data_IF_738495742456
#
_entry.id   IF_738495742456
#
_cell.length_a   1.000
_cell.length_b   1.000
_cell.length_c   1.000
_cell.angle_alpha   90.00
_cell.angle_beta   90.00
_cell.angle_gamma   90.00
#
_symmetry.space_group_name_H-M   'P 1'
#
loop_
_entity.id
_entity.type
_entity.pdbx_description
1 polymer ?
#
# COMPACT_ATOMS: atom_id res chain seq x y z
N UNK A 1 57.97 -1.00 16.01
CA UNK A 1 57.52 -0.67 14.67
C UNK A 1 56.27 -2.09 14.90
N UNK A 2 55.47 -1.92 13.74
CA UNK A 2 54.01 -2.84 14.29
C UNK A 2 53.84 -3.91 13.80
N UNK A 3 53.21 -5.32 14.30
CA UNK A 3 52.60 -6.37 13.54
C UNK A 3 51.45 -6.07 13.28
N UNK A 4 51.75 -6.87 11.78
CA UNK A 4 50.61 -6.74 10.73
C UNK A 4 49.61 -8.00 10.75
N UNK A 5 48.25 -7.42 11.20
CA UNK A 5 47.24 -8.06 11.12
C UNK A 5 46.63 -9.02 9.81
N UNK A 6 46.36 -9.93 10.24
CA UNK A 6 45.47 -10.95 8.93
C UNK A 6 44.61 -10.77 8.51
N UNK A 7 44.04 -10.24 7.41
CA UNK A 7 42.68 -10.01 7.39
C UNK A 7 42.34 -10.80 6.26
N UNK A 8 41.24 -11.59 6.96
CA UNK A 8 40.04 -12.67 6.52
C UNK A 8 39.49 -11.90 5.39
N UNK A 9 38.92 -12.58 4.28
CA UNK A 9 38.28 -11.54 3.32
C UNK A 9 36.97 -12.51 3.06
N UNK A 10 36.07 -12.42 3.15
CA UNK A 10 34.91 -13.15 2.94
C UNK A 10 33.99 -12.84 1.94
N UNK A 11 34.12 -12.55 0.79
CA UNK A 11 33.42 -12.94 -0.14
C UNK A 11 32.61 -14.20 -0.39
N UNK A 12 31.39 -13.82 -0.24
CA UNK A 12 30.16 -14.90 -0.17
C UNK A 12 29.26 -14.65 -1.56
N UNK A 13 30.12 -14.85 -2.43
CA UNK A 13 29.19 -14.60 -4.22
C UNK A 13 28.73 -16.07 -4.84
N UNK A 14 27.54 -16.18 -4.38
CA UNK A 14 26.74 -17.39 -4.56
C UNK A 14 26.24 -16.87 -5.96
N UNK A 15 27.53 -16.93 -7.41
CA UNK A 15 26.91 -17.52 -8.52
C UNK A 15 26.55 -19.24 -9.00
N UNK A 16 25.50 -19.50 -9.00
CA UNK A 16 25.17 -20.71 -9.30
C UNK A 16 25.64 -21.34 -10.65
N UNK A 17 26.89 -22.30 -10.36
CA UNK A 17 26.74 -23.17 -11.57
C UNK A 17 26.03 -24.33 -11.95
N UNK A 18 25.43 -23.82 -13.03
CA UNK A 18 24.69 -24.75 -13.78
C UNK A 18 25.22 -25.53 -15.16
N UNK A 19 25.39 -26.78 -14.81
CA UNK A 19 26.12 -27.11 -15.72
C UNK A 19 25.31 -27.20 -16.95
N UNK A 20 26.47 -27.83 -18.22
CA UNK A 20 25.97 -27.38 -19.22
C UNK A 20 25.62 -28.81 -19.96
N UNK A 21 24.44 -28.85 -20.32
CA UNK A 21 23.53 -29.96 -20.62
C UNK A 21 24.53 -30.38 -22.35
N UNK A 22 24.86 -31.27 -22.70
CA UNK A 22 25.11 -31.81 -24.18
C UNK A 22 23.96 -31.50 -24.71
N UNK A 23 24.05 -30.70 -26.20
CA UNK A 23 23.02 -30.44 -26.93
C UNK A 23 22.90 -31.89 -27.60
N UNK A 24 21.76 -32.81 -27.98
CA UNK A 24 22.10 -33.95 -28.33
C UNK A 24 20.85 -35.18 -28.55
N UNK A 25 20.31 -34.59 -28.13
CA UNK A 25 19.20 -35.66 -27.19
C UNK A 25 17.44 -35.13 -28.07
N UNK A 26 16.81 -35.59 -29.49
CA UNK A 26 15.79 -35.26 -29.55
C UNK A 26 14.50 -35.24 -28.70
N UNK A 27 14.08 -34.68 -28.42
CA UNK A 27 13.15 -34.28 -26.85
C UNK A 27 11.48 -35.20 -27.54
N UNK A 28 10.88 -35.59 -28.80
CA UNK A 28 10.27 -35.97 -29.44
C UNK A 28 9.90 -37.89 -29.41
N UNK A 29 10.90 -38.37 -28.74
CA UNK A 29 10.51 -39.57 -28.50
C UNK A 29 10.72 -40.23 -26.88
N UNK A 30 10.67 -39.31 -26.22
CA UNK A 30 10.59 -40.12 -25.04
C UNK A 30 9.20 -40.84 -23.98
N UNK A 31 8.84 -42.08 -24.49
CA UNK A 31 7.40 -42.98 -24.12
C UNK A 31 8.23 -43.31 -23.00
N UNK A 32 7.50 -43.32 -21.47
CA UNK A 32 7.84 -44.04 -20.69
C UNK A 32 7.28 -45.51 -20.13
N UNK A 33 7.49 -46.19 -20.58
CA UNK A 33 7.26 -47.73 -20.04
C UNK A 33 7.29 -48.14 -19.06
N UNK A 34 6.46 -48.15 -17.93
CA UNK A 34 6.42 -48.38 -16.55
C UNK A 34 6.59 -50.32 -16.23
N UNK A 35 7.71 -51.00 -15.50
CA UNK A 35 7.51 -52.32 -15.50
C UNK A 35 6.90 -52.84 -14.36
N UNK A 36 5.98 -53.67 -14.66
CA UNK A 36 4.72 -53.75 -13.21
C UNK A 36 5.21 -54.39 -12.33
N UNK A 37 6.67 -55.32 -12.19
CA UNK A 37 7.51 -55.87 -11.28
C UNK A 37 7.73 -54.51 -10.56
N UNK A 38 7.45 -54.41 -8.79
CA UNK A 38 7.69 -52.96 -8.50
C UNK A 38 9.35 -52.84 -7.90
N UNK A 39 10.03 -51.60 -8.10
CA UNK A 39 10.93 -50.88 -8.79
C UNK A 39 11.80 -50.62 -6.90
N UNK A 40 12.40 -51.72 -6.38
CA UNK A 40 13.38 -51.81 -5.63
C UNK A 40 14.52 -50.81 -5.34
N UNK A 41 14.05 -49.30 -5.07
CA UNK A 41 15.39 -48.39 -4.94
C UNK A 41 16.11 -48.61 -3.81
N UNK A 42 17.20 -49.25 -3.84
CA UNK A 42 18.71 -49.69 -3.32
C UNK A 42 19.17 -48.39 -3.33
N UNK A 43 18.93 -47.42 -2.24
CA UNK A 43 20.08 -45.94 -2.15
C UNK A 43 21.21 -46.15 -1.75
N UNK A 44 21.70 -46.77 -2.28
CA UNK A 44 23.69 -46.74 -1.89
C UNK A 44 24.11 -45.06 -1.67
N UNK A 45 24.02 -44.83 -0.42
CA UNK A 45 24.86 -44.27 -0.05
C UNK A 45 25.70 -42.85 -0.83
N UNK A 46 26.01 -41.68 -0.74
CA UNK A 46 26.89 -41.38 -2.26
C UNK A 46 28.62 -41.33 -1.05
N UNK A 47 29.39 -42.47 -1.34
CA UNK A 47 30.67 -42.32 -1.15
C UNK A 47 31.27 -40.64 -1.32
N UNK A 48 31.35 -40.02 -0.08
CA UNK A 48 31.81 -38.73 -0.55
C UNK A 48 33.58 -38.48 0.05
N UNK A 49 34.40 -38.96 -0.70
CA UNK A 49 35.62 -39.59 -0.85
C UNK A 49 36.53 -39.14 -2.40
N UNK A 50 36.08 -38.40 -3.24
CA UNK A 50 36.41 -37.36 -4.52
C UNK A 50 37.12 -36.30 -3.94
N UNK A 51 38.43 -36.20 -3.67
CA UNK A 51 38.78 -34.88 -3.54
C UNK A 51 39.03 -34.24 -5.12
N UNK A 52 38.10 -33.39 -5.52
CA UNK A 52 38.11 -32.34 -6.83
C UNK A 52 39.40 -32.10 -6.44
N UNK A 53 40.31 -32.46 -8.05
CA UNK A 53 41.66 -31.64 -8.00
C UNK A 53 41.40 -30.29 -8.50
N UNK A 54 41.75 -29.50 -7.73
CA UNK A 54 41.36 -27.99 -8.24
C UNK A 54 42.20 -27.55 -9.47
N UNK A 55 41.42 -27.78 -10.70
CA UNK A 55 41.76 -27.03 -11.56
C UNK A 55 42.76 -25.84 -11.61
N UNK A 56 44.36 -26.02 -12.55
CA UNK A 56 45.33 -25.03 -12.03
C UNK A 56 44.66 -23.59 -12.77
N UNK A 57 44.91 -22.52 -11.52
CA UNK A 57 44.06 -21.68 -12.19
C UNK A 57 45.35 -21.08 -13.51
N UNK A 58 44.65 -20.68 -14.44
CA UNK A 58 45.08 -20.32 -15.95
C UNK A 58 44.68 -18.52 -16.20
N UNK A 59 45.55 -17.73 -15.42
CA UNK A 59 45.24 -16.72 -15.13
C UNK A 59 44.50 -15.75 -16.69
N UNK A 60 45.24 -16.01 -17.75
CA UNK A 60 44.71 -15.67 -18.83
C UNK A 60 43.39 -16.17 -19.20
N UNK A 61 42.80 -17.84 -19.02
CA UNK A 61 41.67 -17.83 -19.11
C UNK A 61 40.54 -17.34 -18.31
N UNK A 62 41.12 -17.37 -16.93
CA UNK A 62 40.79 -16.39 -15.65
C UNK A 62 40.12 -15.15 -16.26
N UNK A 63 40.71 -13.94 -17.12
CA UNK A 63 40.57 -13.06 -17.86
C UNK A 63 39.50 -13.07 -18.64
N UNK A 64 39.74 -13.88 -19.81
CA UNK A 64 39.44 -14.37 -20.84
C UNK A 64 37.44 -14.43 -20.93
N UNK A 65 37.68 -15.06 -19.61
CA UNK A 65 36.43 -15.24 -18.77
C UNK A 65 35.50 -14.21 -18.21
N UNK A 66 35.88 -13.37 -17.80
CA UNK A 66 35.78 -12.40 -17.25
C UNK A 66 35.41 -11.46 -18.47
N UNK A 67 36.06 -11.42 -18.95
CA UNK A 67 35.96 -10.29 -20.52
C UNK A 67 34.60 -11.14 -21.01
N UNK A 68 34.36 -12.14 -21.37
CA UNK A 68 33.24 -12.87 -22.20
C UNK A 68 32.21 -12.55 -20.84
N UNK A 69 32.21 -13.03 -20.00
CA UNK A 69 31.04 -12.40 -18.45
C UNK A 69 30.58 -10.91 -18.61
N UNK A 70 31.51 -9.83 -19.16
CA UNK A 70 31.41 -8.56 -19.14
C UNK A 70 30.06 -8.21 -20.43
N UNK A 71 31.00 -8.67 -21.36
CA UNK A 71 30.35 -8.92 -22.97
C UNK A 71 28.63 -9.28 -22.53
N UNK A 72 28.91 -10.40 -22.05
CA UNK A 72 27.30 -11.38 -21.85
C UNK A 72 26.17 -10.33 -21.03
N UNK A 73 26.83 -9.91 -19.77
CA UNK A 73 26.33 -8.71 -19.26
C UNK A 73 26.00 -7.55 -19.44
N UNK A 74 26.64 -6.89 -20.57
CA UNK A 74 26.22 -5.41 -21.36
C UNK A 74 25.44 -5.94 -22.07
N UNK A 75 25.05 -7.03 -23.28
CA UNK A 75 23.84 -7.76 -23.94
C UNK A 75 22.97 -7.94 -23.29
N UNK A 76 22.82 -8.19 -21.97
CA UNK A 76 21.72 -8.98 -21.36
C UNK A 76 21.15 -7.65 -21.11
N UNK A 77 21.84 -6.58 -20.28
CA UNK A 77 21.36 -4.95 -20.17
C UNK A 77 20.48 -4.31 -21.67
N UNK A 78 21.48 -5.02 -22.56
CA UNK A 78 20.94 -4.10 -23.93
C UNK A 78 19.52 -5.06 -24.35
N UNK A 79 19.27 -5.86 -24.27
CA UNK A 79 18.24 -7.01 -24.69
C UNK A 79 17.14 -6.43 -23.64
N UNK A 80 17.53 -5.95 -22.23
CA UNK A 80 16.41 -6.03 -21.27
C UNK A 80 15.79 -4.30 -21.59
N UNK A 81 16.78 -3.06 -22.00
CA UNK A 81 16.38 -1.99 -22.44
C UNK A 81 15.95 -1.66 -23.67
N UNK A 82 16.00 -2.78 -24.83
CA UNK A 82 15.06 -2.85 -25.91
C UNK A 82 13.79 -3.62 -25.82
N UNK A 83 13.59 -4.24 -24.90
CA UNK A 83 12.28 -5.04 -24.27
C UNK A 83 11.14 -4.36 -23.63
N UNK A 84 12.07 -2.99 -22.88
CA UNK A 84 11.14 -2.27 -22.09
C UNK A 84 11.05 -1.21 -23.18
N UNK A 85 11.22 -0.75 -24.09
CA UNK A 85 10.94 0.23 -25.20
C UNK A 85 10.34 -0.45 -26.02
N UNK A 86 9.80 -2.00 -26.23
CA UNK A 86 8.76 -2.05 -27.05
C UNK A 86 7.63 -2.46 -25.80
N UNK A 87 7.52 -2.45 -25.26
CA UNK A 87 6.61 -2.34 -24.07
C UNK A 87 6.31 -1.11 -23.95
N UNK A 88 6.87 -0.36 -23.61
CA UNK A 88 6.34 1.07 -23.73
C UNK A 88 6.24 1.60 -25.02
N UNK A 89 6.13 1.03 -26.35
CA UNK A 89 5.89 1.98 -27.46
C UNK A 89 4.27 1.09 -27.54
N UNK A 90 4.65 -0.29 -27.39
CA UNK A 90 2.85 -1.12 -27.47
C UNK A 90 2.20 -0.43 -26.55
N UNK A 91 2.26 0.17 -25.42
CA UNK A 91 1.52 0.59 -24.25
C UNK A 91 1.21 2.02 -24.88
N UNK A 92 2.15 2.86 -25.59
CA UNK A 92 1.65 4.00 -26.39
C UNK A 92 0.78 3.77 -27.62
N UNK A 93 1.27 2.65 -28.26
CA UNK A 93 0.23 2.46 -29.60
C UNK A 93 -1.21 2.13 -28.80
N UNK A 94 -1.62 0.92 -27.68
CA UNK A 94 -2.86 0.68 -26.94
C UNK A 94 -3.42 1.97 -26.46
N UNK A 95 -2.84 2.70 -26.10
CA UNK A 95 -3.25 3.96 -25.24
C UNK A 95 -3.70 5.31 -27.11
N UNK A 96 -2.98 5.06 -27.67
CA UNK A 96 -3.56 5.74 -28.62
C UNK A 96 -5.12 5.15 -29.16
N UNK A 97 -5.24 3.52 -29.38
CA UNK A 97 -6.31 3.14 -29.38
C UNK A 97 -7.28 3.22 -28.64
N UNK A 98 -7.33 3.28 -27.36
CA UNK A 98 -7.84 4.12 -26.53
C UNK A 98 -8.36 4.96 -26.48
N UNK A 99 -8.05 6.13 -26.71
CA UNK A 99 -7.80 7.22 -27.13
C UNK A 99 -8.90 7.65 -28.40
N UNK A 100 -8.88 6.62 -28.87
CA UNK A 100 -9.75 6.82 -30.41
C UNK A 100 -10.99 6.83 -30.08
N UNK A 101 -11.94 7.92 -30.03
CA UNK A 101 -13.40 8.33 -29.59
C UNK A 101 -14.36 7.39 -30.88
N UNK A 102 -13.97 6.60 -32.05
CA UNK A 102 -14.78 5.74 -31.81
C UNK A 102 -15.26 4.58 -31.62
N UNK A 103 -13.28 3.81 -31.05
CA UNK A 103 -13.36 2.78 -30.60
C UNK A 103 -14.14 3.06 -29.20
N UNK A 104 -14.05 4.18 -28.60
CA UNK A 104 -14.85 4.41 -27.16
C UNK A 104 -16.18 4.02 -27.32
N UNK A 105 -16.95 4.87 -28.38
CA UNK A 105 -18.41 4.45 -28.80
C UNK A 105 -19.10 3.25 -29.01
N UNK A 106 -17.41 2.65 -29.80
CA UNK A 106 -18.19 1.04 -30.11
C UNK A 106 -18.23 0.18 -29.05
N UNK A 107 -17.40 0.22 -27.80
CA UNK A 107 -16.80 -0.06 -26.94
C UNK A 107 -18.36 0.27 -25.74
N UNK A 108 -18.34 1.83 -25.97
CA UNK A 108 -19.43 2.07 -24.43
C UNK A 108 -21.20 1.51 -25.31
N UNK A 109 -21.31 1.55 -26.77
CA UNK A 109 -22.14 1.25 -27.39
C UNK A 109 -22.50 -0.61 -26.53
N UNK A 110 -21.59 -1.47 -26.83
CA UNK A 110 -21.83 -2.75 -26.79
C UNK A 110 -21.95 -2.87 -25.11
N UNK A 111 -21.11 -1.87 -24.40
CA UNK A 111 -21.83 -2.22 -23.00
C UNK A 111 -22.97 -1.72 -22.42
N UNK A 112 -23.46 -1.19 -23.02
CA UNK A 112 -25.03 -0.41 -22.82
C UNK A 112 -25.77 -1.85 -23.38
N UNK A 113 -25.36 -2.37 -24.41
CA UNK A 113 -26.12 -3.36 -24.95
C UNK A 113 -26.49 -4.77 -23.98
N UNK A 114 -25.23 -4.65 -23.35
CA UNK A 114 -24.82 -5.71 -21.90
C UNK A 114 -25.60 -4.99 -20.84
N UNK A 115 -26.61 -4.07 -20.37
CA UNK A 115 -26.68 -3.55 -19.57
C UNK A 115 -28.35 -3.51 -19.61
N UNK A 116 -28.43 -3.39 -20.82
CA UNK A 116 -30.09 -3.27 -20.68
C UNK A 116 -30.69 -4.96 -20.46
N UNK A 117 -31.24 -5.24 -19.33
CA UNK A 117 -32.10 -6.39 -18.77
C UNK A 117 -33.41 -6.28 -19.99
N UNK A 118 -32.91 -6.65 -21.24
CA UNK A 118 -34.20 -7.25 -22.14
C UNK A 118 -35.42 -7.80 -20.93
N UNK A 119 -36.66 -7.24 -21.43
CA UNK A 119 -37.81 -7.99 -20.74
C UNK A 119 -38.63 -9.14 -21.05
N UNK A 120 -38.74 -9.53 -20.42
CA UNK A 120 -38.99 -11.19 -20.92
C UNK A 120 -40.48 -10.98 -21.61
N UNK A 121 -41.25 -9.96 -21.43
CA UNK A 121 -42.01 -10.07 -21.94
C UNK A 121 -42.42 -9.14 -23.30
N UNK A 122 -41.37 -8.65 -23.95
CA UNK A 122 -41.11 -8.46 -25.44
C UNK A 122 -41.21 -9.61 -26.43
N UNK A 123 -41.01 -10.31 -26.25
CA UNK A 123 -40.79 -11.46 -26.84
C UNK A 123 -41.80 -12.28 -27.58
N UNK A 124 -43.38 -11.85 -27.13
CA UNK A 124 -44.54 -12.21 -27.45
C UNK A 124 -45.77 -11.81 -28.55
N UNK A 125 -45.11 -10.32 -28.72
CA UNK A 125 -45.80 -9.76 -29.73
C UNK A 125 -45.52 -9.54 -30.92
N UNK A 126 -44.61 -10.12 -31.87
CA UNK A 126 -44.52 -10.27 -32.85
C UNK A 126 -44.75 -11.67 -33.60
N UNK A 127 -45.93 -12.20 -33.00
CA UNK A 127 -46.20 -13.20 -34.05
C UNK A 127 -47.90 -13.03 -34.16
N UNK A 128 -48.48 -12.85 -34.16
CA UNK A 128 -49.64 -12.54 -35.41
C UNK A 128 -50.46 -11.96 -36.60
N UNK A 129 -50.62 -12.41 -38.14
CA UNK A 129 -50.56 -12.13 -38.65
C UNK A 129 -51.76 -11.46 -39.47
N UNK A 130 -51.31 -10.04 -40.21
CA UNK A 130 -52.28 -9.11 -40.95
C UNK A 130 -53.41 -9.95 -41.16
N UNK A 131 -54.46 -9.24 -41.40
CA UNK A 131 -55.83 -9.32 -42.45
C UNK A 131 -56.65 -7.91 -42.42
N UNK A 132 -56.96 -7.71 -43.02
CA UNK A 132 -57.36 -6.18 -43.77
C UNK A 132 -58.55 -5.56 -44.17
N UNK A 133 -59.44 -4.92 -42.96
CA UNK A 133 -60.34 -3.83 -43.74
C UNK A 133 -61.59 -3.93 -42.89
N UNK A 134 -62.18 -2.51 -42.33
CA UNK A 134 -63.53 -2.06 -42.74
C UNK A 134 -63.59 -0.91 -41.88
N UNK A 135 -63.32 0.60 -42.52
CA UNK A 135 -64.12 1.68 -42.09
C UNK A 135 -64.11 2.15 -40.42
N UNK A 136 -64.26 3.60 -40.70
CA UNK A 136 -64.79 5.15 -39.13
C UNK A 136 -66.52 4.58 -39.16
N UNK A 137 -66.98 5.21 -38.32
CA UNK A 137 -66.61 6.95 -37.71
C UNK A 137 -66.24 6.72 -36.06
N UNK A 138 -65.87 8.21 -36.12
CA UNK A 138 -66.55 9.61 -36.18
C UNK A 138 -67.61 9.31 -34.73
N UNK A 139 -67.85 10.58 -33.88
CA UNK A 139 -68.42 10.90 -32.62
C UNK A 139 -67.46 11.54 -31.25
N UNK A 140 -68.12 12.63 -31.36
CA UNK A 140 -68.05 13.39 -30.17
C UNK A 140 -68.93 14.35 -30.21
N UNK A 141 -70.13 14.76 -28.70
CA UNK A 141 -69.97 15.81 -28.11
C UNK A 141 -70.05 15.48 -26.42
N UNK A 142 -69.97 16.58 -25.71
CA UNK A 142 -70.04 18.19 -25.31
C UNK A 142 -69.48 18.22 -23.87
N UNK A 143 -68.89 19.01 -23.73
CA UNK A 143 -68.47 19.86 -23.19
C UNK A 143 -69.54 20.61 -21.61
N UNK A 144 -68.94 20.83 -20.55
CA UNK A 144 -68.96 21.75 -19.52
C UNK A 144 -69.13 21.62 -17.84
N UNK A 145 -68.22 22.11 -17.44
CA UNK A 145 -68.01 22.89 -16.23
C UNK A 145 -68.78 23.45 -15.39
N UNK A 146 -68.48 24.83 -14.42
CA UNK A 146 -66.83 25.15 -14.10
C UNK A 146 -67.18 24.96 -12.61
N UNK A 147 -66.19 25.63 -11.86
CA UNK A 147 -65.67 26.70 -10.20
C UNK A 147 -65.02 25.43 -9.91
N UNK A 148 -64.02 25.71 -8.78
CA UNK A 148 -63.87 27.64 -8.27
C UNK A 148 -62.66 27.33 -7.57
N UNK A 149 -61.57 28.28 -7.77
CA UNK A 149 -60.76 29.28 -6.90
C UNK A 149 -59.67 28.93 -6.53
N UNK A 150 -58.37 29.26 -6.08
CA UNK A 150 -57.89 30.76 -6.25
C UNK A 150 -56.51 30.72 -5.71
N UNK A 151 -55.07 31.00 -6.47
CA UNK A 151 -54.14 30.95 -6.06
C UNK A 151 -53.21 31.93 -4.80
N UNK A 152 -52.80 31.92 -3.59
CA UNK A 152 -51.80 32.43 -2.64
C UNK A 152 -51.50 31.58 -1.86
N UNK A 153 -50.62 31.93 -1.10
CA UNK A 153 -49.18 32.59 -1.42
C UNK A 153 -48.61 32.19 0.23
N UNK A 154 -47.11 31.87 -0.08
CA UNK A 154 -46.13 31.51 1.46
C UNK A 154 -45.74 32.85 2.44
N UNK A 155 -46.03 32.67 3.60
CA UNK A 155 -45.01 32.20 4.53
C UNK A 155 -44.74 30.60 5.41
N UNK A 156 -43.77 30.80 5.99
CA UNK A 156 -42.90 30.29 7.47
C UNK A 156 -44.11 29.91 8.43
N UNK A 157 -43.55 28.54 8.66
CA UNK A 157 -43.02 28.47 10.62
C UNK A 157 -42.63 27.07 10.46
N UNK A 158 -41.69 27.23 11.39
CA UNK A 158 -41.60 25.52 12.24
C UNK A 158 -42.04 24.30 12.34
N UNK A 159 -41.75 23.40 11.63
CA UNK A 159 -41.77 21.88 11.55
C UNK A 159 -40.59 21.10 12.16
N UNK A 160 -41.06 20.10 13.40
CA UNK A 160 -39.64 19.48 13.71
C UNK A 160 -39.91 18.16 13.14
N UNK A 161 -38.50 17.53 12.37
CA UNK A 161 -38.04 16.77 11.95
C UNK A 161 -37.34 15.59 12.77
N UNK A 162 -38.31 15.13 13.56
CA UNK A 162 -37.38 13.99 14.34
C UNK A 162 -36.62 13.24 12.96
N UNK A 163 -35.76 13.22 12.93
CA UNK A 163 -34.75 12.31 12.11
C UNK A 163 -34.56 10.92 13.15
N UNK A 164 -35.64 10.28 12.87
CA UNK A 164 -35.84 8.35 13.29
C UNK A 164 -34.87 7.59 13.04
N UNK A 165 -33.70 7.88 13.64
CA UNK A 165 -32.32 7.18 13.60
C UNK A 165 -32.57 6.06 14.37
N UNK A 166 -33.16 5.02 13.13
CA UNK A 166 -33.80 3.58 14.04
C UNK A 166 -32.56 2.74 14.62
N UNK A 167 -32.09 2.96 15.84
CA UNK A 167 -30.99 2.49 16.66
C UNK A 167 -31.33 0.73 16.47
N UNK A 168 -31.22 0.52 15.55
CA UNK A 168 -30.56 -0.83 15.04
C UNK A 168 -30.50 -2.17 16.19
N UNK A 169 -31.45 -2.56 16.63
CA UNK A 169 -31.75 -3.29 17.95
C UNK A 169 -30.46 -4.29 18.27
N UNK A 170 -30.11 -3.97 19.57
CA UNK A 170 -28.74 -4.56 19.62
C UNK A 170 -28.81 -6.10 19.69
N UNK A 171 -27.92 -6.64 18.58
CA UNK A 171 -27.55 -8.10 18.35
C UNK A 171 -27.30 -8.89 19.57
N UNK A 172 -28.23 -9.50 19.95
CA UNK A 172 -28.00 -10.24 21.86
C UNK A 172 -26.76 -10.26 22.29
N UNK A 173 -26.56 -9.47 23.12
CA UNK A 173 -24.63 -9.64 23.81
C UNK A 173 -24.84 -10.82 24.18
N UNK A 174 -23.32 -11.58 23.80
CA UNK A 174 -23.11 -13.13 24.64
C UNK A 174 -22.73 -13.05 25.91
N UNK A 175 -24.06 -14.11 26.56
CA UNK A 175 -23.83 -13.89 27.98
C UNK A 175 -22.73 -14.27 28.52
N UNK A 176 -21.60 -14.97 27.97
CA UNK A 176 -20.35 -15.48 28.83
C UNK A 176 -19.32 -14.51 28.57
N UNK A 177 -18.51 -14.06 29.64
CA UNK A 177 -17.68 -13.30 29.36
C UNK A 177 -16.23 -13.41 28.50
N UNK A 178 -16.08 -14.59 28.62
CA UNK A 178 -14.83 -14.87 27.86
C UNK A 178 -15.48 -14.82 25.67
N UNK A 179 -16.45 -14.88 26.01
CA UNK A 179 -17.17 -14.09 24.33
C UNK A 179 -16.90 -12.67 24.28
N UNK A 180 -16.67 -12.44 25.25
CA UNK A 180 -16.22 -10.72 24.40
C UNK A 180 -14.57 -9.91 24.12
N UNK A 181 -13.74 -11.16 24.24
CA UNK A 181 -12.52 -11.20 23.73
C UNK A 181 -12.37 -11.06 22.46
N UNK A 182 -12.17 -10.09 21.63
CA UNK A 182 -12.28 -9.71 20.53
C UNK A 182 -13.36 -10.09 19.14
N UNK A 183 -14.39 -9.77 20.17
CA UNK A 183 -16.04 -9.44 19.60
C UNK A 183 -16.03 -8.49 18.28
N UNK A 184 -16.88 -8.64 17.43
CA UNK A 184 -16.35 -7.39 16.31
C UNK A 184 -17.40 -6.12 17.06
N UNK A 185 -18.43 -6.45 17.28
CA UNK A 185 -19.61 -5.06 17.85
C UNK A 185 -19.49 -4.55 19.50
N UNK A 186 -18.51 -6.03 20.44
CA UNK A 186 -18.90 -5.59 21.96
C UNK A 186 -17.33 -5.54 22.54
N UNK A 187 -17.25 -4.88 23.36
CA UNK A 187 -15.71 -5.44 24.33
C UNK A 187 -16.29 -4.94 25.94
N UNK A 188 -15.09 -5.08 26.55
CA UNK A 188 -15.36 -4.78 28.10
C UNK A 188 -14.10 -4.45 28.31
N UNK A 189 -13.94 -3.52 29.41
CA UNK A 189 -12.82 -2.73 29.85
C UNK A 189 -12.03 -3.95 30.09
N UNK A 190 -11.75 -4.84 30.89
CA UNK A 190 -10.79 -5.83 31.26
C UNK A 190 -10.28 -6.22 29.82
N UNK A 191 -11.11 -6.12 28.59
CA UNK A 191 -10.13 -7.03 27.60
C UNK A 191 -9.19 -5.97 26.81
N UNK A 192 -9.44 -4.38 27.23
CA UNK A 192 -8.24 -3.57 26.53
C UNK A 192 -7.18 -3.70 26.49
N UNK A 193 -6.47 -4.05 25.00
CA UNK A 193 -5.00 -3.76 24.93
C UNK A 193 -4.31 -2.53 25.56
N UNK A 194 -2.66 -2.82 26.01
CA UNK A 194 -1.85 -1.78 26.38
C UNK A 194 -1.76 -0.75 25.76
N UNK A 195 -2.04 -0.58 24.67
CA UNK A 195 -2.20 0.61 23.89
C UNK A 195 -3.82 0.98 22.86
N UNK A 196 -4.94 0.47 23.67
CA UNK A 196 -6.58 0.60 23.56
C UNK A 196 -6.72 1.80 24.53
N UNK A 197 -7.88 2.35 24.66
CA UNK A 197 -8.37 2.50 25.24
C UNK A 197 -9.91 3.06 24.97
N UNK A 198 -10.52 3.09 25.66
CA UNK A 198 -12.13 3.95 25.40
C UNK A 198 -12.22 5.31 25.22
N UNK A 199 -13.06 5.66 24.58
CA UNK A 199 -13.06 7.05 23.91
C UNK A 199 -14.81 7.34 23.16
N UNK A 200 -15.26 8.24 23.68
CA UNK A 200 -15.04 9.66 24.35
C UNK A 200 -14.97 8.72 26.04
N UNK A 201 -14.36 9.28 26.93
CA UNK A 201 -14.31 8.94 28.24
C UNK A 201 -15.78 8.59 29.31
N UNK A 202 -16.88 9.33 28.81
CA UNK A 202 -18.05 8.68 29.04
C UNK A 202 -18.88 8.14 28.26
N UNK A 203 -18.47 7.33 27.00
CA UNK A 203 -19.08 6.38 26.06
C UNK A 203 -20.26 5.68 26.85
N UNK A 204 -21.24 5.74 25.87
CA UNK A 204 -22.23 5.36 26.33
C UNK A 204 -22.25 3.60 26.48
N UNK A 205 -22.79 3.07 27.41
CA UNK A 205 -22.75 1.04 27.84
C UNK A 205 -23.99 0.56 27.42
N UNK A 206 -23.26 -0.21 26.40
CA UNK A 206 -24.62 -1.01 25.60
C UNK A 206 -24.90 -1.64 26.83
N UNK A 207 -25.21 -2.33 28.10
CA UNK A 207 -25.40 -3.22 28.96
C UNK A 207 -24.80 -3.53 29.81
N UNK A 208 -24.89 -4.46 30.40
CA UNK A 208 -24.51 -5.20 31.97
C UNK A 208 -24.06 -6.63 31.77
N UNK A 209 -22.61 -7.22 32.06
CA UNK A 209 -22.68 -8.53 32.27
C UNK A 209 -21.91 -8.51 33.29
N UNK A 210 -22.91 -9.21 33.93
CA UNK A 210 -22.41 -9.72 35.35
C UNK A 210 -21.58 -8.57 36.28
N UNK A 211 -22.44 -7.65 35.88
CA UNK A 211 -22.00 -6.39 36.75
C UNK A 211 -21.14 -5.51 35.88
N UNK A 212 -20.48 -5.69 35.03
CA UNK A 212 -19.51 -5.12 33.97
C UNK A 212 -20.04 -4.37 33.10
N UNK A 213 -19.73 -3.12 32.36
CA UNK A 213 -20.19 -2.23 31.62
C UNK A 213 -19.64 -2.68 30.30
N UNK A 214 -20.26 -3.20 29.17
CA UNK A 214 -20.43 -3.43 27.50
C UNK A 214 -20.17 -2.10 27.07
N UNK A 215 -18.94 -1.61 26.27
CA UNK A 215 -18.91 -0.93 25.23
C UNK A 215 -19.21 -1.48 24.03
N UNK A 216 -19.44 -0.19 23.35
CA UNK A 216 -19.60 -0.37 21.85
C UNK A 216 -18.09 -0.68 21.28
N UNK A 217 -17.67 -1.91 20.43
CA UNK A 217 -16.36 -1.91 19.47
C UNK A 217 -15.82 -0.58 19.20
N UNK A 218 -16.81 -0.03 18.85
CA UNK A 218 -16.21 1.36 17.70
C UNK A 218 -15.80 2.54 19.06
N UNK A 219 -16.14 2.47 20.08
CA UNK A 219 -15.64 3.64 21.46
C UNK A 219 -14.49 3.11 21.48
N UNK A 220 -13.42 1.89 21.33
CA UNK A 220 -12.34 1.37 21.51
C UNK A 220 -11.08 2.33 19.98
N UNK A 221 -10.67 2.69 20.69
CA UNK A 221 -9.35 3.34 20.03
C UNK A 221 -7.89 3.06 19.97
N UNK A 222 -7.42 2.30 19.53
CA UNK A 222 -5.60 2.61 19.37
C UNK A 222 -5.39 3.61 19.46
N UNK A 223 -4.43 3.81 21.21
CA UNK A 223 -3.69 4.96 21.16
C UNK A 223 -1.81 4.63 21.08
N UNK A 224 -1.48 6.19 20.22
CA UNK A 224 0.03 6.09 19.85
C UNK A 224 0.69 7.13 20.35
N UNK A 225 2.20 6.39 20.39
CA UNK A 225 2.89 7.82 20.82
C UNK A 225 3.46 8.94 19.90
N UNK A 226 3.86 10.39 19.87
CA UNK A 226 3.89 11.22 19.45
C UNK A 226 5.00 10.34 18.09
N UNK A 227 6.06 10.01 18.35
CA UNK A 227 6.58 9.44 17.23
C UNK A 227 6.00 8.22 16.14
N UNK A 228 5.23 7.24 16.74
CA UNK A 228 4.01 6.41 16.19
C UNK A 228 3.36 7.09 15.01
N UNK A 229 2.57 8.17 15.90
CA UNK A 229 1.21 8.96 14.95
C UNK A 229 2.26 10.24 14.08
N UNK A 230 3.65 10.77 14.11
CA UNK A 230 4.30 11.19 13.31
C UNK A 230 4.85 10.75 11.63
N UNK A 231 4.76 8.69 12.04
CA UNK A 231 5.33 8.12 11.03
C UNK A 231 4.04 7.66 10.45
N UNK A 232 2.83 8.19 10.74
CA UNK A 232 1.58 8.17 10.11
C UNK A 232 1.33 9.34 9.54
N UNK A 233 2.03 10.54 9.74
CA UNK A 233 1.96 11.91 9.54
C UNK A 233 0.81 12.76 9.72
N UNK A 234 0.60 12.46 11.03
CA UNK A 234 0.03 12.87 11.66
C UNK A 234 0.43 13.62 13.28
N UNK A 235 0.18 14.92 13.62
CA UNK A 235 1.00 15.62 14.89
C UNK A 235 -0.12 15.39 16.07
N UNK A 236 0.30 15.33 17.42
CA UNK A 236 -0.20 15.70 18.25
C UNK A 236 0.02 16.91 18.25
N UNK A 237 -1.62 17.44 18.85
CA UNK A 237 -1.74 19.46 19.01
C UNK A 237 -0.79 19.61 19.73
N UNK A 238 -0.32 21.02 19.97
CA UNK A 238 0.04 21.56 20.56
C UNK A 238 -0.71 21.82 21.91
N UNK A 239 0.02 21.55 23.02
CA UNK A 239 -0.49 21.83 24.38
C UNK A 239 -1.20 20.58 25.02
N UNK A 240 -1.72 19.54 24.14
CA UNK A 240 -2.30 18.59 24.48
C UNK A 240 -1.76 17.89 25.34
N UNK A 241 -2.74 16.60 26.34
CA UNK A 241 -2.27 16.03 27.39
C UNK A 241 -2.27 14.37 27.05
N UNK A 242 -1.40 13.67 27.43
CA UNK A 242 -1.61 12.38 26.93
C UNK A 242 -2.68 12.06 27.48
N UNK A 243 -3.64 10.82 26.38
CA UNK A 243 -4.60 10.33 27.55
C UNK A 243 -4.18 9.24 27.86
N UNK A 244 -3.52 8.21 27.60
CA UNK A 244 -3.06 7.22 28.46
C UNK A 244 -0.96 6.95 28.52
N UNK A 245 -0.73 6.85 30.16
CA UNK A 245 0.71 6.82 30.36
C UNK A 245 0.67 5.50 30.32
N UNK A 246 1.69 4.64 30.00
CA UNK A 246 2.22 3.15 29.79
C UNK A 246 3.52 3.09 29.89
N UNK A 247 3.73 2.05 30.87
CA UNK A 247 5.69 1.86 30.90
C UNK A 247 6.11 1.32 29.25
N UNK A 248 7.26 2.05 29.11
CA UNK A 248 7.99 1.64 27.46
C UNK A 248 8.50 0.85 27.57
N UNK A 249 9.06 0.51 26.50
CA UNK A 249 10.34 -1.00 26.07
C UNK A 249 11.62 -0.13 26.55
N UNK A 250 11.76 -1.15 27.37
CA UNK A 250 13.12 -1.42 27.59
C UNK A 250 14.27 -0.60 26.70
N UNK A 251 15.13 0.13 27.04
CA UNK A 251 15.72 1.04 25.55
C UNK A 251 16.88 1.08 26.51
N UNK A 252 18.40 0.53 25.62
CA UNK A 252 19.78 0.57 26.19
C UNK A 252 20.32 1.95 25.08
N UNK A 253 20.92 2.60 26.71
CA UNK A 253 21.41 3.99 26.40
C UNK A 253 22.97 3.93 26.17
N UNK A 254 22.87 4.39 25.28
CA UNK A 254 24.89 4.18 24.69
C UNK A 254 25.44 5.10 25.83
N UNK A 255 25.11 6.25 25.79
CA UNK A 255 25.83 7.07 26.82
C UNK A 255 26.30 6.36 28.07
N UNK A 256 25.08 6.04 28.76
CA UNK A 256 24.97 5.99 30.32
C UNK A 256 25.75 3.92 30.26
N UNK A 257 25.72 3.53 29.08
CA UNK A 257 26.00 2.08 28.98
C UNK A 257 24.99 0.86 29.25
N UNK A 258 23.83 1.84 30.44
CA UNK A 258 22.50 0.83 30.97
C UNK A 258 21.34 0.81 30.39
N UNK A 259 20.53 -0.23 30.35
CA UNK A 259 19.37 -0.23 30.17
C UNK A 259 18.15 0.55 31.03
N UNK A 260 17.75 1.27 30.51
CA UNK A 260 17.08 2.18 31.28
C UNK A 260 15.24 1.39 30.45
N UNK A 261 15.47 1.16 32.08
CA UNK A 261 13.79 0.13 32.52
C UNK A 261 12.69 1.52 32.91
N UNK A 262 11.54 0.87 32.25
CA UNK A 262 9.59 1.24 32.81
C UNK A 262 10.22 3.11 32.72
N UNK A 263 10.65 3.74 31.74
CA UNK A 263 10.71 4.87 31.27
C UNK A 263 8.59 4.43 30.79
N UNK A 264 8.33 6.57 30.93
CA UNK A 264 6.79 6.35 31.23
C UNK A 264 6.65 6.69 29.42
N UNK A 265 6.18 6.08 28.70
CA UNK A 265 5.70 6.23 27.21
C UNK A 265 3.90 6.53 27.23
N UNK A 266 4.27 8.29 26.63
CA UNK A 266 3.26 8.96 26.40
C UNK A 266 1.92 8.24 25.46
N UNK A 267 0.67 8.16 25.59
CA UNK A 267 -0.06 7.77 24.31
C UNK A 267 -1.18 8.76 24.04
N UNK A 268 -1.66 9.06 22.63
CA UNK A 268 -2.14 9.44 22.32
C UNK A 268 -3.44 8.65 21.31
N UNK A 269 -4.58 9.44 21.28
CA UNK A 269 -5.63 9.05 20.86
C UNK A 269 -5.75 9.94 19.17
N UNK A 270 -6.65 9.42 18.02
CA UNK A 270 -6.44 9.59 16.95
C UNK A 270 -7.35 11.33 17.19
N UNK A 271 -8.67 11.74 18.14
CA UNK A 271 -9.08 13.06 18.63
C UNK A 271 -7.78 13.74 18.76
N UNK A 272 -6.73 13.57 19.04
CA UNK A 272 -5.78 14.53 20.14
C UNK A 272 -5.09 14.85 18.98
N UNK A 273 -5.30 14.32 17.63
CA UNK A 273 -4.10 14.55 16.68
C UNK A 273 -4.23 15.13 15.26
N UNK A 274 -3.92 16.34 14.92
CA UNK A 274 -4.55 16.38 13.54
C UNK A 274 -3.23 16.41 12.07
N UNK A 275 -3.67 16.15 10.86
CA UNK A 275 -2.71 15.76 10.07
C UNK A 275 -1.41 16.81 9.99
N UNK A 276 -0.32 15.95 9.23
CA UNK A 276 1.16 16.52 9.87
C UNK A 276 1.20 17.75 8.59
N UNK A 277 1.43 19.00 9.26
CA UNK A 277 1.78 20.28 8.40
C UNK A 277 3.37 19.65 7.86
N UNK A 278 3.69 19.93 6.67
CA UNK A 278 5.07 19.78 6.28
C UNK A 278 5.61 21.21 5.91
N UNK A 279 6.92 21.23 6.62
CA UNK A 279 8.06 22.41 7.03
C UNK A 279 7.83 22.85 5.27
N UNK A 280 8.14 24.16 5.17
CA UNK A 280 8.74 24.75 3.60
C UNK A 280 9.68 25.12 3.64
N UNK A 281 10.48 24.61 2.49
CA UNK A 281 11.97 25.00 2.02
C UNK A 281 11.89 26.36 2.15
N UNK A 282 12.63 27.00 2.65
CA UNK A 282 13.62 28.58 2.62
C UNK A 282 14.38 28.62 2.02
N UNK A 283 15.02 29.82 1.51
CA UNK A 283 16.46 30.10 1.20
C UNK A 283 17.00 29.43 0.39
N UNK A 284 16.51 28.74 -0.18
CA UNK A 284 17.40 27.78 -1.10
C UNK A 284 17.45 26.63 -0.42
N UNK A 285 17.43 26.12 0.47
CA UNK A 285 17.17 25.20 1.56
C UNK A 285 16.05 24.56 2.16
N UNK A 286 16.74 22.84 1.90
CA UNK A 286 15.45 21.81 2.74
C UNK A 286 15.51 21.68 3.89
N UNK A 287 14.62 21.70 4.93
CA UNK A 287 14.72 21.81 6.05
C UNK A 287 15.15 19.87 6.67
N UNK A 288 15.89 20.25 8.09
CA UNK A 288 16.49 19.14 8.18
C UNK A 288 15.87 18.98 9.86
N UNK A 289 16.26 17.55 10.11
CA UNK A 289 16.35 17.05 11.80
C UNK A 289 17.91 17.21 12.02
N UNK A 290 17.58 16.84 13.13
CA UNK A 290 19.15 17.11 13.91
C UNK A 290 20.14 16.04 13.53
N UNK A 291 19.86 15.46 13.02
CA UNK A 291 20.83 13.86 11.86
C UNK A 291 21.06 14.77 10.63
N UNK A 292 20.56 15.69 9.77
CA UNK A 292 21.04 16.51 9.02
C UNK A 292 20.36 15.84 7.12
N UNK A 293 19.27 15.07 7.59
CA UNK A 293 18.13 14.61 6.91
C UNK A 293 16.63 14.66 6.97
N UNK A 294 16.06 14.38 6.12
CA UNK A 294 14.71 14.37 6.08
C UNK A 294 13.55 13.42 6.07
N UNK A 295 12.71 13.23 7.47
CA UNK A 295 12.16 12.45 7.62
C UNK A 295 10.89 12.12 6.95
N UNK A 296 10.38 11.25 5.38
CA UNK A 296 9.20 11.25 4.68
C UNK A 296 8.54 9.59 4.85
N UNK A 297 7.89 9.59 5.72
CA UNK A 297 7.44 8.12 5.92
C UNK A 297 6.35 7.99 4.78
N UNK A 298 5.57 9.23 4.84
CA UNK A 298 4.71 9.59 3.43
C UNK A 298 4.57 10.03 2.34
N UNK A 299 4.34 10.38 0.95
CA UNK A 299 4.31 11.55 -0.03
C UNK A 299 4.07 12.89 0.51
N UNK A 300 2.92 12.52 2.20
CA UNK A 300 2.28 14.12 1.99
C UNK A 300 3.21 14.62 3.22
N UNK A 301 4.42 14.07 3.69
CA UNK A 301 4.97 14.86 4.65
C UNK A 301 6.06 15.27 3.63
N UNK A 302 6.27 15.88 2.62
CA UNK A 302 7.32 15.83 1.83
C UNK A 302 7.14 17.69 2.01
N UNK A 303 8.44 18.32 2.27
CA UNK A 303 8.60 19.89 2.60
C UNK A 303 7.70 20.47 1.17
N UNK A 304 7.30 21.60 1.39
CA UNK A 304 6.95 22.61 0.28
C UNK A 304 7.98 23.28 0.03
N UNK A 305 7.50 23.37 -1.52
CA UNK A 305 8.81 23.62 -2.52
C UNK A 305 9.60 22.65 -2.73
N UNK A 306 9.76 21.67 -1.96
CA UNK A 306 10.58 20.42 -2.84
C UNK A 306 10.34 19.13 -3.48
N UNK A 307 10.84 18.80 -4.05
CA UNK A 307 10.38 17.49 -5.18
C UNK A 307 11.23 16.36 -4.72
N UNK A 308 10.82 14.89 -4.17
CA UNK A 308 11.42 13.69 -4.18
C UNK A 308 11.96 12.70 -5.55
N UNK A 309 13.60 13.05 -5.79
CA UNK A 309 13.54 12.63 -6.64
C UNK A 309 14.15 10.99 -6.89
N UNK A 310 13.86 10.20 -7.49
CA UNK A 310 14.96 8.54 -7.18
C UNK A 310 15.99 8.18 -8.47
N UNK A 311 16.89 8.95 -8.44
CA UNK A 311 17.79 8.92 -9.03
C UNK A 311 19.66 8.17 -8.36
N UNK A 312 20.22 7.52 -9.18
CA UNK A 312 21.76 7.21 -8.21
C UNK A 312 22.39 8.93 -8.65
N UNK A 313 23.39 9.06 -8.09
CA UNK A 313 24.30 10.24 -8.37
C UNK A 313 23.68 11.92 -8.08
N UNK A 314 22.01 11.98 -7.53
CA UNK A 314 21.91 13.28 -7.48
C UNK A 314 22.76 13.91 -6.61
N UNK A 315 23.54 14.13 -5.31
CA UNK A 315 24.33 14.50 -4.80
C UNK A 315 25.18 15.21 -5.72
N UNK A 316 25.95 14.74 -6.54
CA UNK A 316 26.81 14.82 -7.25
C UNK A 316 26.58 15.88 -8.25
N UNK A 317 24.88 15.88 -8.68
CA UNK A 317 24.48 16.58 -9.93
C UNK A 317 23.88 18.37 -9.41
N UNK A 318 23.20 17.71 -8.00
CA UNK A 318 22.65 18.76 -7.32
C UNK A 318 24.18 20.14 -6.89
N UNK A 319 25.13 19.63 -6.41
CA UNK A 319 26.55 20.10 -5.83
C UNK A 319 27.05 20.81 -7.26
N UNK A 320 27.03 20.15 -8.61
CA UNK A 320 27.59 20.94 -9.56
C UNK A 320 26.17 22.18 -9.88
N UNK A 321 24.83 22.16 -9.44
CA UNK A 321 23.84 22.71 -10.22
C UNK A 321 23.96 23.91 -9.19
N UNK A 322 24.62 24.24 -7.97
CA UNK A 322 24.51 24.51 -6.52
C UNK A 322 23.19 24.73 -6.10
N UNK A 323 22.38 23.29 -6.22
CA UNK A 323 20.84 23.28 -5.55
C UNK A 323 20.98 22.10 -4.28
N UNK A 324 20.53 23.00 -3.24
CA UNK A 324 20.53 21.99 -2.22
C UNK A 324 19.35 20.42 -2.06
N UNK A 325 20.15 19.22 -1.48
CA UNK A 325 19.96 18.01 -1.78
C UNK A 325 20.42 17.15 -0.50
N UNK A 326 19.28 16.88 -0.13
CA UNK A 326 19.01 16.00 1.22
C UNK A 326 18.66 14.25 0.94
N UNK A 327 19.09 13.69 1.60
CA UNK A 327 18.45 12.17 1.56
C UNK A 327 17.39 12.16 2.88
N UNK A 328 16.60 11.49 2.00
CA UNK A 328 15.26 11.26 3.17
C UNK A 328 15.07 10.06 3.56
N UNK A 329 14.73 10.24 4.56
CA UNK A 329 14.71 8.63 5.34
C UNK A 329 12.98 8.19 5.43
N UNK A 330 12.82 7.31 4.65
CA UNK A 330 10.99 6.58 4.35
C UNK A 330 11.25 5.39 5.35
N UNK A 331 12.00 5.04 6.13
CA UNK A 331 12.16 4.17 7.18
C UNK A 331 12.85 3.72 7.76
N UNK A 332 12.71 2.57 9.07
CA UNK A 332 13.86 1.74 9.88
C UNK A 332 14.05 0.34 9.96
N UNK A 333 14.87 -0.05 9.15
CA UNK A 333 15.20 -1.16 9.16
C UNK A 333 15.96 -2.27 10.22
N UNK A 334 15.13 -3.23 10.69
CA UNK A 334 15.94 -3.72 11.93
C UNK A 334 17.06 -4.87 11.56
N UNK A 335 17.91 -4.95 11.61
CA UNK A 335 18.57 -5.95 11.31
C UNK A 335 19.18 -6.64 12.45
N UNK A 336 19.67 -7.59 12.98
CA UNK A 336 20.61 -8.52 14.19
C UNK A 336 21.57 -7.59 14.70
N UNK A 337 22.01 -6.59 14.56
CA UNK A 337 22.93 -6.06 15.15
C UNK A 337 22.11 -4.64 15.69
N UNK A 338 21.05 -4.16 15.21
CA UNK A 338 20.36 -3.07 15.34
C UNK A 338 19.23 -2.28 14.30
N UNK A 339 18.77 -1.51 14.58
CA UNK A 339 18.12 -0.75 13.70
C UNK A 339 18.62 0.60 12.98
N UNK A 340 18.12 0.31 11.17
CA UNK A 340 19.00 1.89 11.17
C UNK A 340 17.92 2.41 9.92
N UNK A 341 18.27 3.64 9.83
CA UNK A 341 17.69 4.43 8.73
C UNK A 341 17.69 3.94 7.60
N UNK A 342 16.68 3.55 7.22
CA UNK A 342 16.41 3.27 5.58
C UNK A 342 15.91 4.62 4.66
N UNK A 343 17.32 5.32 4.24
CA UNK A 343 17.47 6.08 3.50
C UNK A 343 16.71 5.82 2.06
N UNK A 344 15.46 7.16 1.54
CA UNK A 344 14.89 6.12 0.09
C UNK A 344 15.84 6.24 -1.19
N UNK A 345 15.44 5.64 -2.25
CA UNK A 345 16.41 5.53 -3.04
C UNK A 345 16.81 6.92 -4.40
N UNK A 346 15.97 8.04 -3.45
CA UNK A 346 15.93 8.78 -3.83
C UNK A 346 16.21 10.49 -2.81
N UNK A 347 16.69 11.07 -3.32
CA UNK A 347 16.92 12.89 -2.63
C UNK A 347 15.83 13.76 -2.76
N UNK A 348 15.59 14.25 -1.86
CA UNK A 348 14.70 15.62 -1.80
C UNK A 348 15.52 16.76 -2.47
N UNK A 349 15.22 17.63 -3.22
CA UNK A 349 15.45 18.72 -4.02
C UNK A 349 14.89 19.81 -3.99
N UNK A 350 14.91 21.05 -4.22
CA UNK A 350 14.51 22.07 -4.42
C UNK A 350 13.65 22.10 -5.34
N UNK A 351 12.34 22.27 -5.97
CA UNK A 351 11.23 22.88 -6.72
C UNK A 351 11.97 23.88 -7.50
N UNK A 352 12.14 24.08 -8.83
CA UNK A 352 12.64 25.48 -9.27
C UNK A 352 11.28 26.32 -9.50
N UNK A 353 10.01 25.93 -9.09
CA UNK A 353 9.16 26.58 -9.37
C UNK A 353 9.23 27.30 -8.06
N UNK A 354 9.80 28.69 -7.55
CA UNK A 354 10.12 29.45 -6.89
C UNK A 354 11.15 30.57 -6.52
N UNK A 355 11.67 31.06 -8.02
CA UNK A 355 12.34 32.47 -7.87
C UNK A 355 11.39 33.28 -7.01
N UNK A 356 11.02 33.43 -6.38
CA UNK A 356 10.47 34.62 -5.51
C UNK A 356 11.90 35.66 -5.29
N UNK A 357 12.12 36.53 -7.08
CA UNK A 357 12.93 37.41 -6.53
C UNK A 357 12.14 38.52 -5.43
N UNK A 358 13.43 38.99 -5.04
CA UNK A 358 13.43 40.15 -3.83
C UNK A 358 13.86 41.67 -3.69
#
# INVERSE_FOLDING_TARGET
>A
MPQRTKVEKNESSSESDWEEVPEGADLDSYAPVVPENGITITLKEPVMTGKRKKAKFDPEVAEMRRRINRVRKEVHVLKHKVHLLCLLAHGLKLNSLMLDQTLHGVIEARFCMSLYPVPLDAVQLLKTDVKPGRKAPEGNPEIKAPSKKKAQRVPSESDEVDSDFEVAKPKKAPGKKKRFKNHPLYALKRHLLKFEAIYPPDAPTLGFVRGEPVYARECIHTLRSRETWLREARMVRIKEQPYKIVKARPKYDKFSGQILKEQPLELFGHWQTEPYMPPIAFNGKVPRNEWGNVELFKSCMLPVGTVHLRAPGLARVASKLNIDCVPAVVGFEGHCRGVHPVAALGKLILSGAGKVEA
#
